data_IF_269630878073
#
_entry.id   IF_269630878073
#
_cell.length_a   1.000
_cell.length_b   1.000
_cell.length_c   1.000
_cell.angle_alpha   90.00
_cell.angle_beta   90.00
_cell.angle_gamma   90.00
#
_symmetry.space_group_name_H-M   'P 1'
#
loop_
_entity.id
_entity.type
_entity.pdbx_description
1 polymer ?
#
# COMPACT_ATOMS: atom_id res chain seq x y z
N UNK A 1 25.04 11.36 16.58
CA UNK A 1 25.40 12.29 15.22
C UNK A 1 23.84 11.91 14.23
N UNK A 2 22.71 12.63 14.16
CA UNK A 2 21.80 12.49 13.15
C UNK A 2 22.56 12.25 11.84
N UNK A 3 22.52 11.42 11.00
CA UNK A 3 22.96 11.49 9.44
C UNK A 3 22.07 12.30 9.27
N UNK A 4 22.86 13.83 8.58
CA UNK A 4 21.94 14.54 7.70
C UNK A 4 21.64 13.44 6.41
N UNK A 5 20.08 13.27 6.21
CA UNK A 5 20.14 12.39 5.18
C UNK A 5 20.56 13.49 4.05
N UNK A 6 21.14 12.28 2.58
CA UNK A 6 22.02 12.57 1.71
C UNK A 6 20.60 13.29 0.80
N UNK A 7 20.57 14.40 0.08
CA UNK A 7 19.47 15.36 -1.02
C UNK A 7 18.83 14.03 -1.72
N UNK A 8 19.41 13.53 -1.96
CA UNK A 8 18.86 11.76 -2.73
C UNK A 8 17.96 11.28 -1.70
N UNK A 9 18.51 10.78 -0.60
CA UNK A 9 17.84 9.89 0.14
C UNK A 9 16.36 10.73 0.73
N UNK A 10 16.45 12.20 1.03
CA UNK A 10 15.23 13.05 1.29
C UNK A 10 14.57 12.51 0.14
N UNK A 11 14.94 13.12 -0.95
CA UNK A 11 13.44 12.67 -2.25
C UNK A 11 13.13 11.34 -2.56
N UNK A 12 13.92 10.56 -2.38
CA UNK A 12 13.63 9.09 -2.42
C UNK A 12 12.48 8.37 -1.41
N UNK A 13 12.94 9.23 -0.13
CA UNK A 13 11.89 9.10 0.92
C UNK A 13 10.72 9.82 0.60
N UNK A 14 10.62 10.81 -0.34
CA UNK A 14 8.74 11.65 -0.13
C UNK A 14 8.74 10.65 -1.35
N UNK A 15 9.66 10.56 -2.72
CA UNK A 15 8.52 9.59 -3.85
C UNK A 15 8.27 8.36 -3.06
N UNK A 16 8.86 7.58 -2.70
CA UNK A 16 8.08 6.13 -1.69
C UNK A 16 6.57 6.87 -0.81
N UNK A 17 7.16 7.68 0.25
CA UNK A 17 5.58 8.20 0.73
C UNK A 17 4.55 8.68 -0.41
N UNK A 18 4.66 9.19 -1.19
CA UNK A 18 3.88 9.73 -2.11
C UNK A 18 3.28 8.69 -2.87
N UNK A 19 3.99 7.62 -3.15
CA UNK A 19 3.59 6.14 -3.82
C UNK A 19 2.54 5.66 -2.94
N UNK A 20 3.14 5.30 -1.71
CA UNK A 20 2.26 4.64 -0.42
C UNK A 20 1.27 5.38 -0.61
N UNK A 21 1.40 6.81 -0.15
CA UNK A 21 -0.33 6.99 0.00
C UNK A 21 -0.84 7.42 -1.33
N UNK A 22 -0.40 7.33 -2.49
CA UNK A 22 -1.42 7.36 -3.69
C UNK A 22 -2.52 5.96 -3.77
N UNK A 23 -1.21 4.68 -3.87
CA UNK A 23 -1.91 3.31 -3.68
C UNK A 23 -2.95 2.94 -2.33
N UNK A 24 -3.03 4.02 -1.37
CA UNK A 24 -3.70 3.90 -0.13
C UNK A 24 -5.53 4.10 -0.48
N UNK A 25 -5.55 4.96 -1.86
CA UNK A 25 -6.56 5.77 -1.97
C UNK A 25 -7.74 4.26 -2.53
N UNK A 26 -7.10 3.60 -3.63
CA UNK A 26 -7.56 2.26 -3.97
C UNK A 26 -7.85 1.39 -3.26
N UNK A 27 -7.05 0.98 -2.02
CA UNK A 27 -6.96 -0.20 -0.95
C UNK A 27 -7.85 0.21 0.31
N UNK A 28 -8.03 1.14 0.73
CA UNK A 28 -9.31 2.12 1.46
C UNK A 28 -10.51 2.01 0.71
N UNK A 29 -10.60 1.81 -0.46
CA UNK A 29 -12.11 2.14 -1.47
C UNK A 29 -11.96 0.06 -1.23
N UNK A 30 -11.19 -0.30 -1.69
CA UNK A 30 -11.45 -1.90 -1.31
C UNK A 30 -12.00 -2.94 0.21
N UNK A 31 -11.61 -1.68 1.27
CA UNK A 31 -11.92 -1.94 2.37
C UNK A 31 -13.40 -1.49 2.76
N UNK A 32 -13.83 -0.33 2.07
CA UNK A 32 -15.21 0.54 2.32
C UNK A 32 -15.85 -0.06 1.14
N UNK A 33 -15.75 -0.56 0.44
CA UNK A 33 -16.54 -1.35 -0.67
C UNK A 33 -17.44 -2.80 0.46
N UNK A 34 -16.58 -3.52 0.70
CA UNK A 34 -17.26 -4.83 1.51
C UNK A 34 -18.05 -4.09 2.95
N UNK A 35 -17.90 -3.10 3.50
CA UNK A 35 -18.58 -2.56 4.87
C UNK A 35 -19.93 -2.05 4.01
N UNK A 36 -19.93 -1.45 2.55
CA UNK A 36 -21.31 -0.76 2.32
C UNK A 36 -21.98 -2.03 1.64
N UNK A 37 -21.71 -3.15 1.02
CA UNK A 37 -22.22 -3.83 0.54
C UNK A 37 -23.04 -5.03 1.81
N UNK A 38 -22.54 -5.04 2.90
CA UNK A 38 -23.27 -5.16 4.18
C UNK A 38 -24.24 -4.36 4.72
N UNK A 39 -24.19 -3.71 4.09
CA UNK A 39 -25.87 -2.34 4.14
C UNK A 39 -25.67 -1.62 5.36
N UNK A 40 -24.42 -1.11 5.50
CA UNK A 40 -23.66 0.32 6.48
C UNK A 40 -24.44 1.65 5.41
N UNK A 41 -24.21 2.62 5.33
CA UNK A 41 -24.42 4.11 4.97
C UNK A 41 -23.21 4.05 4.37
N UNK A 42 -23.20 5.29 3.17
CA UNK A 42 -21.86 5.04 2.50
C UNK A 42 -20.72 6.24 3.17
N UNK A 43 -21.40 6.92 4.10
CA UNK A 43 -20.60 7.78 4.70
C UNK A 43 -19.63 6.90 6.15
N UNK A 44 -20.54 5.87 6.31
CA UNK A 44 -20.10 4.78 7.81
C UNK A 44 -18.92 4.27 7.04
N UNK A 45 -19.18 3.25 6.15
CA UNK A 45 -18.48 2.43 4.95
C UNK A 45 -17.38 3.35 4.83
N UNK A 46 -17.82 4.40 4.39
CA UNK A 46 -16.14 5.49 3.87
C UNK A 46 -15.38 6.00 4.91
N UNK A 47 -15.80 6.46 6.39
CA UNK A 47 -15.38 6.34 7.68
C UNK A 47 -14.68 4.99 8.24
N UNK A 48 -15.31 3.69 8.66
CA UNK A 48 -14.14 2.48 8.71
C UNK A 48 -13.83 1.70 7.99
N UNK A 49 -13.76 2.31 6.41
CA UNK A 49 -12.29 1.75 5.22
C UNK A 49 -10.99 2.79 5.95
N UNK A 50 -11.83 4.32 5.93
CA UNK A 50 -10.40 5.20 5.98
C UNK A 50 -9.78 5.10 7.42
N UNK A 51 -10.88 4.41 8.49
CA UNK A 51 -9.92 4.53 10.10
C UNK A 51 -9.00 3.34 9.72
N UNK A 52 -8.99 2.29 8.84
CA UNK A 52 -7.49 0.84 8.67
C UNK A 52 -6.55 1.80 8.38
N UNK A 53 -6.51 2.90 7.50
CA UNK A 53 -5.21 3.25 7.15
C UNK A 53 -4.88 4.23 8.24
N UNK A 54 -4.97 4.10 9.62
CA UNK A 54 -4.29 4.38 10.78
C UNK A 54 -3.20 2.94 10.81
N UNK A 55 -3.06 2.22 10.32
CA UNK A 55 -2.30 1.05 10.95
C UNK A 55 -0.87 1.48 10.49
N UNK A 56 -1.28 2.07 8.96
CA UNK A 56 -0.03 2.44 8.33
C UNK A 56 1.01 3.36 9.12
N UNK A 57 0.79 4.75 9.35
CA UNK A 57 1.81 5.33 10.25
C UNK A 57 1.86 4.72 11.46
N UNK A 58 0.86 4.49 12.23
CA UNK A 58 1.42 3.56 13.33
C UNK A 58 3.31 2.64 13.46
N UNK A 59 2.72 1.57 11.82
CA UNK A 59 3.48 0.44 11.54
C UNK A 59 5.01 1.77 11.10
N UNK A 60 4.80 2.86 10.14
CA UNK A 60 5.94 3.18 9.87
C UNK A 60 6.32 4.06 10.97
N UNK A 61 6.34 4.53 11.99
CA UNK A 61 6.94 5.22 13.45
C UNK A 61 7.65 3.86 14.28
N UNK A 62 6.76 2.78 13.86
CA UNK A 62 7.22 1.74 14.74
C UNK A 62 9.01 1.09 13.93
N UNK A 63 8.20 0.96 12.61
CA UNK A 63 9.51 0.42 11.38
C UNK A 63 10.90 1.69 11.13
N UNK A 64 10.06 2.84 11.80
CA UNK A 64 11.56 3.94 11.27
C UNK A 64 12.18 3.50 12.85
N UNK A 65 11.82 3.62 14.31
CA UNK A 65 12.42 3.31 15.27
C UNK A 65 13.36 1.98 15.18
N UNK A 66 12.45 1.01 14.69
CA UNK A 66 13.35 -0.27 14.39
C UNK A 66 14.53 -0.10 13.87
N UNK A 67 14.53 0.46 12.62
CA UNK A 67 15.59 0.58 11.76
C UNK A 67 16.75 1.38 12.80
N UNK A 68 16.81 2.29 13.68
CA UNK A 68 17.65 2.96 14.42
C UNK A 68 18.43 1.35 15.14
N UNK A 69 18.06 0.63 15.31
CA UNK A 69 18.88 -0.17 16.06
C UNK A 69 19.23 -1.83 15.12
N UNK A 70 18.46 -2.34 14.22
CA UNK A 70 18.30 -3.42 13.29
C UNK A 70 18.58 -2.86 11.99
N UNK A 71 19.99 -2.37 11.22
CA UNK A 71 20.13 -2.14 10.02
C UNK A 71 20.53 -3.58 9.48
N UNK A 72 21.08 -4.20 9.77
CA UNK A 72 21.85 -5.41 9.06
C UNK A 72 20.42 -6.75 9.05
N UNK A 73 19.71 -6.11 9.66
CA UNK A 73 18.34 -7.23 9.64
C UNK A 73 17.35 -6.36 7.96
N UNK A 74 17.03 -5.06 7.99
CA UNK A 74 16.82 -4.25 7.48
C UNK A 74 16.47 -5.03 6.13
N UNK A 75 17.56 -5.42 5.41
CA UNK A 75 17.04 -6.16 3.91
C UNK A 75 16.16 -7.15 3.74
N UNK A 76 15.64 -7.97 5.00
CA UNK A 76 15.13 -9.36 4.65
C UNK A 76 14.21 -8.80 5.40
N UNK A 77 13.91 -7.97 6.32
CA UNK A 77 12.78 -7.78 6.76
C UNK A 77 12.07 -6.84 5.34
N UNK A 78 12.65 -6.10 5.10
CA UNK A 78 11.99 -5.64 3.44
C UNK A 78 11.52 -6.73 2.46
N UNK A 79 12.53 -7.99 2.58
CA UNK A 79 12.24 -8.51 1.44
C UNK A 79 11.15 -9.27 2.48
N UNK A 80 11.35 -10.22 3.20
CA UNK A 80 9.60 -10.77 4.03
C UNK A 80 8.41 -9.27 3.94
N UNK A 81 8.17 -8.46 3.88
CA UNK A 81 7.70 -7.46 3.75
C UNK A 81 6.49 -7.61 2.81
N UNK A 82 7.57 -7.30 1.63
CA UNK A 82 7.22 -7.52 0.16
C UNK A 82 7.05 -8.86 -0.33
N UNK A 83 7.19 -10.15 -0.17
CA UNK A 83 6.86 -11.61 -0.27
C UNK A 83 5.29 -11.52 0.28
N UNK A 84 5.24 -11.01 1.52
CA UNK A 84 3.86 -11.00 2.33
C UNK A 84 2.68 -10.05 1.54
N UNK A 85 3.30 -9.14 0.73
CA UNK A 85 2.44 -8.62 -0.01
C UNK A 85 2.37 -9.09 -1.28
N UNK A 86 3.03 -9.90 -1.83
CA UNK A 86 3.11 -10.70 -3.03
C UNK A 86 1.43 -11.88 -2.81
N UNK A 87 1.82 -12.41 -1.55
CA UNK A 87 0.79 -13.39 -1.05
C UNK A 87 -0.81 -12.82 -1.23
N UNK A 88 -0.80 -11.53 0.16
CA UNK A 88 -1.87 -10.87 -0.05
C UNK A 88 -2.60 -10.77 -1.75
N UNK A 89 -1.77 -9.84 -2.40
CA UNK A 89 -2.23 -9.75 -3.82
C UNK A 89 -2.84 -11.26 -4.67
N UNK A 90 -1.86 -12.15 -4.75
CA UNK A 90 -2.00 -13.60 -5.35
C UNK A 90 -3.28 -14.48 -4.87
N UNK A 91 -3.31 -14.55 -3.45
CA UNK A 91 -4.19 -15.19 -2.71
C UNK A 91 -5.29 -14.83 -2.74
N UNK A 92 -5.39 -13.23 -2.26
CA UNK A 92 -6.64 -13.40 -1.87
C UNK A 92 -7.45 -11.26 -2.93
N UNK A 93 -6.59 -10.60 -3.32
CA UNK A 93 -6.63 -9.52 -4.15
C UNK A 93 -7.14 -10.03 -5.33
N UNK A 94 -6.46 -10.85 -6.00
CA UNK A 94 -7.14 -11.00 -7.53
C UNK A 94 -8.05 -12.56 -7.87
N UNK A 95 -7.76 -13.07 -6.74
CA UNK A 95 -8.92 -13.74 -6.98
C UNK A 95 -10.73 -13.42 -6.17
N UNK A 96 -10.75 -12.66 -5.33
CA UNK A 96 -11.68 -11.53 -4.85
C UNK A 96 -12.35 -10.81 -6.10
N UNK A 97 -11.18 -9.88 -6.83
CA UNK A 97 -11.72 -9.27 -7.96
C UNK A 97 -12.25 -9.89 -9.11
N UNK A 98 -11.85 -11.22 -9.22
CA UNK A 98 -12.79 -11.76 -10.28
C UNK A 98 -14.25 -12.19 -9.65
N UNK A 99 -14.38 -12.43 -8.51
CA UNK A 99 -15.73 -13.04 -8.08
C UNK A 99 -17.19 -12.80 -8.45
N UNK A 100 -17.30 -11.37 -9.32
CA UNK A 100 -18.63 -11.02 -10.12
C UNK A 100 -18.34 -11.21 -11.19
N UNK A 101 -17.41 -12.16 -11.56
CA UNK A 101 -17.64 -12.61 -13.33
C UNK A 101 -17.01 -11.19 -14.22
N UNK A 102 -16.54 -10.21 -13.98
CA UNK A 102 -15.75 -9.16 -14.86
C UNK A 102 -14.23 -9.74 -14.98
N UNK A 103 -13.88 -10.94 -15.32
CA UNK A 103 -12.47 -11.11 -15.48
C UNK A 103 -11.55 -10.48 -16.36
N UNK A 104 -11.94 -9.75 -17.35
CA UNK A 104 -11.23 -8.96 -18.25
C UNK A 104 -10.79 -7.70 -17.71
N UNK A 105 -12.71 -7.34 -17.35
CA UNK A 105 -12.30 -5.76 -16.83
C UNK A 105 -11.01 -6.13 -15.54
N UNK A 106 -11.35 -6.57 -14.44
CA UNK A 106 -10.55 -6.66 -13.27
C UNK A 106 -8.95 -6.75 -13.86
N UNK A 107 -8.84 -7.99 -14.70
CA UNK A 107 -7.12 -8.06 -15.17
C UNK A 107 -6.43 -6.31 -16.32
N UNK A 108 -7.79 -6.04 -16.68
CA UNK A 108 -7.16 -4.57 -17.31
C UNK A 108 -7.07 -3.65 -16.22
N UNK A 109 -8.20 -3.27 -14.70
CA UNK A 109 -7.61 -2.33 -14.74
C UNK A 109 -6.67 -2.87 -13.44
N UNK A 110 -6.15 -4.43 -13.13
CA UNK A 110 -4.46 -4.62 -12.27
C UNK A 110 -3.51 -4.12 -13.29
N UNK A 111 -3.65 -4.27 -14.45
CA UNK A 111 -2.39 -4.18 -15.70
C UNK A 111 -2.59 -2.41 -15.67
N UNK A 112 -3.65 -1.67 -15.57
CA UNK A 112 -3.45 -0.16 -15.35
C UNK A 112 -2.72 0.21 -14.72
N UNK A 113 -2.82 -0.31 -13.13
CA UNK A 113 -2.69 -0.28 -12.06
C UNK A 113 -1.35 -0.09 -12.15
N UNK A 114 -0.93 -1.51 -12.42
CA UNK A 114 0.71 -1.95 -12.37
C UNK A 114 1.68 -0.47 -12.77
N UNK A 115 1.19 -0.76 -14.38
CA UNK A 115 1.51 0.92 -15.25
C UNK A 115 1.65 2.26 -14.66
N UNK A 116 0.40 2.22 -13.60
CA UNK A 116 0.65 3.45 -13.08
C UNK A 116 1.41 3.55 -12.42
N UNK A 117 1.77 2.44 -11.22
CA UNK A 117 2.91 2.42 -9.95
C UNK A 117 4.19 2.69 -10.48
N UNK A 118 4.14 1.51 -11.64
CA UNK A 118 5.97 1.70 -12.42
C UNK A 118 6.16 3.52 -12.69
N UNK A 119 5.28 3.76 -13.74
CA UNK A 119 5.33 4.87 -13.71
C UNK A 119 5.83 6.23 -13.04
N UNK A 120 4.88 6.12 -11.67
CA UNK A 120 4.73 6.84 -10.53
C UNK A 120 6.56 6.61 -9.92
N UNK A 121 7.08 5.27 -9.63
CA UNK A 121 8.43 4.48 -9.38
C UNK A 121 9.00 5.21 -9.89
N UNK A 122 9.00 5.69 -11.58
CA UNK A 122 10.41 5.77 -12.08
C UNK A 122 10.07 7.45 -12.01
N UNK A 123 9.11 8.36 -11.85
CA UNK A 123 8.97 9.40 -11.88
C UNK A 123 9.42 9.91 -10.45
N UNK A 124 9.38 9.68 -9.63
CA UNK A 124 9.40 10.17 -8.23
C UNK A 124 10.56 9.20 -7.54
N UNK A 125 11.67 8.37 -8.22
CA UNK A 125 12.81 8.33 -8.04
C UNK A 125 13.52 6.58 -7.70
#
# INVERSE_FOLDING_TARGET
MAANPSPEAFVGAIGLALGIGLQNVPEGAALSIPIRTDGKSRLKAFYWGSMSAIVEPIGAVLGAVAVMAMTAILPYALSFAAGAMIFVVVEELIPDSQTNGNTDVATLALMVGFVLMMVLDVALG
#
